data_IF_324692694261
#
_entry.id   IF_324692694261
#
_cell.length_a   1.000
_cell.length_b   1.000
_cell.length_c   1.000
_cell.angle_alpha   90.00
_cell.angle_beta   90.00
_cell.angle_gamma   90.00
#
_symmetry.space_group_name_H-M   'P 1'
#
loop_
_entity.id
_entity.type
_entity.pdbx_description
1 polymer ?
#
# COMPACT_ATOMS: atom_id res chain seq x y z
N UNK A 1 -17.57 4.20 19.44
CA UNK A 1 -17.02 3.27 18.79
C UNK A 1 -15.50 3.59 18.54
N UNK A 2 -14.89 3.01 19.19
CA UNK A 2 -13.18 2.90 19.36
C UNK A 2 -13.04 2.61 18.15
N UNK A 3 -12.72 3.49 16.91
CA UNK A 3 -12.30 2.88 15.56
C UNK A 3 -10.77 2.88 15.57
N UNK A 4 -10.07 1.51 16.66
CA UNK A 4 -8.82 1.03 16.47
C UNK A 4 -8.33 0.52 15.23
N UNK A 5 -8.06 1.39 13.97
CA UNK A 5 -7.54 0.08 12.81
C UNK A 5 -6.77 -1.09 13.66
N UNK A 6 -7.52 -2.47 13.29
CA UNK A 6 -7.04 -3.72 13.38
C UNK A 6 -5.72 -3.69 12.36
N UNK A 7 -4.03 -3.13 13.22
CA UNK A 7 -2.99 -3.10 12.43
C UNK A 7 -2.78 -4.79 12.02
N UNK A 8 -3.38 -5.72 12.67
CA UNK A 8 -2.69 -6.90 11.99
C UNK A 8 -3.67 -7.54 10.98
N UNK A 9 -4.90 -6.56 10.79
CA UNK A 9 -5.67 -6.93 9.86
C UNK A 9 -5.30 -6.44 8.46
N UNK A 10 -4.78 -4.85 8.81
CA UNK A 10 -4.31 -4.24 7.85
C UNK A 10 -3.07 -4.75 7.45
N UNK A 11 -2.15 -5.04 8.15
CA UNK A 11 -0.77 -5.93 7.69
C UNK A 11 -0.93 -7.07 6.89
N UNK A 12 -2.14 -7.59 7.35
CA UNK A 12 -2.19 -9.01 6.64
C UNK A 12 -2.31 -8.22 4.62
N UNK A 13 -3.63 -7.59 4.84
CA UNK A 13 -3.69 -6.96 3.24
C UNK A 13 -2.55 -6.30 2.75
N UNK A 14 -1.99 -5.79 3.35
CA UNK A 14 -0.86 -5.22 2.37
C UNK A 14 0.26 -6.32 2.11
N UNK A 15 0.50 -7.66 3.05
CA UNK A 15 1.36 -8.44 2.88
C UNK A 15 0.80 -9.05 1.09
N UNK A 16 -0.88 -9.39 1.65
CA UNK A 16 -0.87 -10.10 0.50
C UNK A 16 -0.95 -9.30 -0.81
N UNK A 17 -1.53 -8.06 -0.49
CA UNK A 17 -0.94 -7.07 -1.78
C UNK A 17 0.46 -7.13 -2.60
N UNK A 18 1.55 -6.68 -1.55
CA UNK A 18 3.01 -7.20 -1.92
C UNK A 18 3.09 -8.44 -2.82
N UNK A 19 2.47 -9.69 -2.45
CA UNK A 19 2.87 -10.78 -2.61
C UNK A 19 2.28 -11.00 -4.12
N UNK A 20 1.74 -10.46 -4.64
CA UNK A 20 1.02 -10.47 -5.73
C UNK A 20 2.19 -9.68 -6.42
N UNK A 21 2.63 -8.81 -6.20
CA UNK A 21 3.84 -7.64 -6.88
C UNK A 21 4.95 -7.62 -6.76
N UNK A 22 5.51 -9.38 -6.06
CA UNK A 22 7.01 -9.43 -6.21
C UNK A 22 7.52 -9.93 -7.28
N UNK A 23 7.09 -10.41 -9.00
CA UNK A 23 7.20 -10.24 -9.88
C UNK A 23 7.66 -8.76 -10.89
N UNK A 24 7.33 -8.22 -9.67
CA UNK A 24 7.33 -6.53 -11.00
C UNK A 24 8.29 -5.59 -9.76
N UNK A 25 8.38 -5.78 -8.73
CA UNK A 25 9.05 -5.11 -7.52
C UNK A 25 10.56 -5.96 -7.47
N UNK A 26 11.47 -4.42 -7.31
CA UNK A 26 13.10 -5.04 -7.10
C UNK A 26 13.05 -5.84 -5.73
N UNK A 27 14.40 -6.32 -4.91
CA UNK A 27 14.42 -6.98 -3.89
C UNK A 27 14.63 -5.94 -3.33
N UNK A 28 15.36 -4.31 -3.48
CA UNK A 28 15.40 -3.70 -1.85
C UNK A 28 14.04 -2.92 -2.08
N UNK A 29 12.97 -2.61 -3.15
CA UNK A 29 11.65 -2.37 -2.50
C UNK A 29 11.23 -2.95 -1.83
N UNK A 30 11.25 -4.60 -1.95
CA UNK A 30 10.33 -5.87 -1.31
C UNK A 30 10.93 -5.79 0.36
N UNK A 31 12.37 -5.63 0.43
CA UNK A 31 12.50 -5.53 1.74
C UNK A 31 12.36 -4.20 2.68
N UNK A 32 11.81 -3.39 1.96
CA UNK A 32 11.76 -1.74 2.81
C UNK A 32 10.41 -2.21 2.93
N UNK A 33 9.72 -2.27 2.11
CA UNK A 33 8.28 -3.01 2.40
C UNK A 33 7.48 -3.95 3.78
N UNK A 34 8.45 -5.16 3.49
CA UNK A 34 8.34 -6.15 4.11
C UNK A 34 8.79 -5.43 5.95
N UNK A 35 10.31 -4.82 6.20
CA UNK A 35 10.43 -3.89 7.23
C UNK A 35 9.29 -3.34 7.78
N UNK A 36 8.23 -2.54 6.95
CA UNK A 36 7.59 -1.70 7.44
C UNK A 36 6.37 -2.82 8.48
N UNK A 37 6.05 -3.75 7.31
CA UNK A 37 5.21 -4.60 7.54
C UNK A 37 5.09 -5.07 9.31
N UNK A 38 6.34 -5.80 9.18
CA UNK A 38 7.08 -5.96 10.56
C UNK A 38 6.92 -5.10 11.44
N UNK A 39 7.30 -3.60 11.40
CA UNK A 39 7.79 -2.42 12.48
C UNK A 39 5.92 -2.00 12.63
N UNK A 40 5.23 -2.85 12.09
CA UNK A 40 3.31 -2.25 12.64
C UNK A 40 3.46 -0.91 12.00
N UNK A 41 3.79 -0.16 10.47
CA UNK A 41 3.67 0.68 9.83
C UNK A 41 2.81 0.00 8.63
N UNK A 42 1.74 -0.85 8.52
CA UNK A 42 0.97 -0.80 7.44
C UNK A 42 0.94 0.51 6.11
N UNK A 43 0.41 1.77 7.26
CA UNK A 43 0.38 3.40 6.55
C UNK A 43 1.25 3.56 5.57
N UNK A 44 2.54 2.96 6.02
CA UNK A 44 4.18 3.32 5.06
C UNK A 44 4.00 2.22 4.76
N UNK A 45 4.00 1.07 4.50
CA UNK A 45 3.90 0.02 4.16
C UNK A 45 3.31 -0.43 3.03
N UNK A 46 1.88 0.33 2.60
CA UNK A 46 0.68 0.21 1.87
C UNK A 46 1.59 1.75 1.04
N UNK A 47 1.70 2.80 1.39
CA UNK A 47 2.02 3.61 0.45
C UNK A 47 3.27 3.44 -0.03
N UNK A 48 4.69 2.97 0.19
CA UNK A 48 5.48 2.74 -0.07
C UNK A 48 5.22 1.87 -1.07
N UNK A 49 5.16 0.46 -1.08
CA UNK A 49 4.29 -0.45 -2.05
C UNK A 49 3.98 0.49 -3.49
N UNK A 50 2.86 1.18 -3.34
CA UNK A 50 2.04 2.04 -4.40
C UNK A 50 2.99 2.98 -5.03
N UNK A 51 3.07 3.81 -4.52
CA UNK A 51 4.61 4.52 -5.01
C UNK A 51 5.78 3.78 -5.65
N UNK A 52 6.16 2.69 -5.40
CA UNK A 52 6.61 1.69 -6.22
C UNK A 52 5.77 1.04 -7.49
N UNK A 53 5.09 0.90 -7.27
CA UNK A 53 3.99 0.80 -8.71
C UNK A 53 3.60 1.63 -9.21
N UNK A 54 3.34 2.99 -8.75
CA UNK A 54 3.15 3.85 -9.45
C UNK A 54 4.58 4.27 -10.63
N UNK A 55 5.42 4.43 -9.94
CA UNK A 55 7.03 4.73 -10.79
C UNK A 55 6.86 3.62 -11.57
N UNK A 56 7.12 2.03 -11.79
CA UNK A 56 6.96 1.85 -12.61
C UNK A 56 6.00 1.30 -13.67
N UNK A 57 4.66 1.94 -13.49
CA UNK A 57 3.56 2.05 -14.38
C UNK A 57 3.08 0.59 -14.42
N UNK A 58 2.85 -0.22 -13.18
CA UNK A 58 2.36 -1.66 -13.85
C UNK A 58 1.81 -2.23 -12.67
N UNK A 59 0.49 -2.24 -12.74
CA UNK A 59 -0.18 -3.20 -11.84
C UNK A 59 -0.08 -4.76 -12.30
N UNK A 60 -0.12 -5.18 -11.35
CA UNK A 60 -0.49 -6.47 -11.58
C UNK A 60 -1.72 -6.87 -12.05
N UNK A 61 -2.41 -8.15 -12.72
CA UNK A 61 -3.97 -7.84 -12.89
C UNK A 61 -4.78 -8.42 -11.93
N UNK A 62 -4.14 -9.42 -10.89
CA UNK A 62 -5.01 -10.09 -9.88
C UNK A 62 -5.16 -9.11 -8.64
N UNK A 63 -4.70 -7.82 -9.00
CA UNK A 63 -5.06 -6.41 -7.58
C UNK A 63 -6.20 -6.19 -7.76
N UNK A 64 -6.72 -6.57 -6.96
CA UNK A 64 -8.38 -6.36 -7.14
C UNK A 64 -8.32 -4.11 -6.58
N UNK A 65 -8.62 -3.18 -7.55
CA UNK A 65 -8.12 -2.41 -7.43
C UNK A 65 -9.49 -1.40 -6.09
N UNK A 66 -10.16 -1.82 -5.89
CA UNK A 66 -11.70 -1.68 -5.14
C UNK A 66 -11.02 -1.94 -4.02
N UNK A 67 -10.62 -3.26 -3.58
CA UNK A 67 -9.81 -3.82 -2.58
C UNK A 67 -8.75 -2.45 -1.35
N UNK A 68 -7.93 -1.86 -2.97
CA UNK A 68 -7.03 -1.26 -2.42
C UNK A 68 -7.06 -0.02 -2.30
N UNK A 69 -8.05 0.71 -3.09
CA UNK A 69 -8.92 2.12 -2.31
C UNK A 69 -9.23 1.67 -1.04
N UNK A 70 -10.38 0.81 -0.30
CA UNK A 70 -11.09 0.58 0.72
C UNK A 70 -9.72 0.75 1.67
N UNK A 71 -8.52 -0.17 1.29
CA UNK A 71 -7.59 -0.37 2.67
C UNK A 71 -6.74 1.13 2.69
N UNK A 72 -6.71 1.76 1.51
CA UNK A 72 -6.33 2.91 1.47
C UNK A 72 -6.66 3.62 2.10
N UNK A 73 -8.12 4.07 2.55
CA UNK A 73 -9.02 4.93 2.99
C UNK A 73 -8.79 4.36 4.89
N UNK A 74 -9.03 2.97 4.80
CA UNK A 74 -8.85 2.34 6.25
C UNK A 74 -7.48 2.72 6.86
N UNK A 75 -6.12 2.96 5.61
CA UNK A 75 -5.41 3.70 6.67
C UNK A 75 -4.96 5.26 6.46
N UNK A 76 -6.13 5.98 6.28
CA UNK A 76 -6.35 7.21 6.22
C UNK A 76 -5.10 7.53 5.45
N UNK A 77 -4.92 7.44 4.38
CA UNK A 77 -3.71 7.64 3.61
C UNK A 77 -4.70 8.44 2.71
N UNK A 78 -6.08 8.38 2.12
CA UNK A 78 -7.00 9.79 1.35
C UNK A 78 -6.88 10.82 2.35
N UNK A 79 -6.45 11.44 3.57
CA UNK A 79 -6.31 12.18 4.56
C UNK A 79 -5.22 12.38 5.04
N UNK A 80 -4.25 12.05 5.39
CA UNK A 80 -2.55 11.73 5.63
C UNK A 80 -2.08 10.91 4.82
N UNK A 81 -1.35 11.23 3.96
CA UNK A 81 -0.19 10.41 3.26
C UNK A 81 1.44 10.62 4.53
N UNK A 82 2.32 9.65 4.66
CA UNK A 82 3.20 9.32 5.53
C UNK A 82 4.42 9.50 4.59
N UNK A 83 4.70 9.63 3.30
CA UNK A 83 5.87 9.63 2.47
C UNK A 83 5.84 10.48 1.76
N UNK A 84 4.58 10.72 1.20
CA UNK A 84 4.50 11.90 -0.13
C UNK A 84 3.45 12.99 -0.05
N UNK A 85 3.21 14.29 0.05
CA UNK A 85 2.36 15.16 0.50
C UNK A 85 1.00 14.92 -1.05
N UNK A 86 1.74 14.02 -2.30
CA UNK A 86 0.40 14.14 -3.09
C UNK A 86 -0.18 12.66 -3.63
N UNK A 87 0.37 11.86 -2.77
CA UNK A 87 0.14 10.31 -3.15
C UNK A 87 -0.94 9.77 -3.14
N UNK A 88 -1.82 10.66 -2.67
CA UNK A 88 -3.60 9.87 -2.41
C UNK A 88 -3.64 9.98 -4.11
N UNK A 89 -3.62 11.25 -4.56
CA UNK A 89 -4.03 11.90 -5.74
C UNK A 89 -3.36 11.05 -7.04
N UNK A 90 -2.25 11.03 -6.78
CA UNK A 90 -1.27 9.92 -7.58
C UNK A 90 -1.80 8.31 -7.73
N UNK A 91 -1.82 7.98 -6.77
CA UNK A 91 -2.62 6.45 -6.44
C UNK A 91 -4.29 6.43 -6.89
N UNK A 92 -5.29 7.08 -6.80
CA UNK A 92 -6.32 7.33 -7.34
C UNK A 92 -5.55 7.68 -8.92
N UNK A 93 -5.46 8.27 -9.25
CA UNK A 93 -5.35 8.39 -10.56
C UNK A 93 -4.43 7.25 -11.42
N UNK A 94 -3.62 6.10 -10.87
CA UNK A 94 -2.97 5.02 -11.06
C UNK A 94 -3.64 4.02 -11.13
N UNK A 95 -4.92 3.79 -10.29
CA UNK A 95 -5.80 3.12 -10.69
C UNK A 95 -7.35 3.27 -11.09
N UNK A 96 -6.91 4.19 -12.18
CA UNK A 96 -7.65 5.04 -13.35
C UNK A 96 -7.89 4.23 -14.59
#
# INVERSE_FOLDING_TARGET
>A
MNEFIDISIAKEKVQAILDLCLGSLCEDAVSEIVHYIEHNEPEIAFEGLFIELIQLGVLPKNVDKTSCIELGEYLNLDSESVLGDEFWSKFIAFLA
#
